data_IF_014292429325
#
_entry.id   IF_014292429325
#
_cell.length_a   1.000
_cell.length_b   1.000
_cell.length_c   1.000
_cell.angle_alpha   90.00
_cell.angle_beta   90.00
_cell.angle_gamma   90.00
#
_symmetry.space_group_name_H-M   'P 1'
#
loop_
_entity.id
_entity.type
_entity.pdbx_description
1 polymer ?
#
# COMPACT_ATOMS: atom_id res chain seq x y z
N UNK A 1 -7.83 23.59 14.34
CA UNK A 1 -9.35 22.53 13.84
C UNK A 1 -9.80 22.45 12.47
N UNK A 2 -10.90 23.68 12.45
CA UNK A 2 -11.83 23.84 11.84
C UNK A 2 -10.89 23.88 10.43
N UNK A 3 -9.74 25.31 9.88
CA UNK A 3 -8.84 25.12 8.91
C UNK A 3 -7.92 23.49 8.35
N UNK A 4 -7.65 22.66 9.28
CA UNK A 4 -7.03 21.99 9.20
C UNK A 4 -8.27 20.60 8.27
N UNK A 5 -9.20 20.41 8.72
CA UNK A 5 -10.23 20.04 7.94
C UNK A 5 -11.14 20.41 6.69
N UNK A 6 -11.34 21.62 6.77
CA UNK A 6 -11.16 22.11 5.50
C UNK A 6 -10.12 21.77 4.31
N UNK A 7 -8.78 22.05 4.49
CA UNK A 7 -7.95 21.62 3.80
C UNK A 7 -7.84 20.47 3.13
N UNK A 8 -8.20 19.38 3.67
CA UNK A 8 -8.19 17.67 4.06
C UNK A 8 -9.86 17.64 2.97
N UNK A 9 -10.40 18.62 2.99
CA UNK A 9 -11.83 18.58 2.56
C UNK A 9 -11.74 18.44 0.95
N UNK A 10 -11.12 20.11 0.88
CA UNK A 10 -10.32 20.60 -0.89
C UNK A 10 -9.85 19.62 -1.28
N UNK A 11 -8.48 19.04 -0.54
CA UNK A 11 -8.09 18.09 -1.12
C UNK A 11 -8.49 17.15 -1.47
N UNK A 12 -9.36 16.22 -0.57
CA UNK A 12 -10.14 14.95 -1.26
C UNK A 12 -11.60 15.53 -2.60
N UNK A 13 -11.51 16.73 -2.32
CA UNK A 13 -12.73 16.99 -3.29
C UNK A 13 -11.89 17.37 -5.05
N UNK A 14 -10.62 17.97 -4.96
CA UNK A 14 -9.95 18.16 -6.07
C UNK A 14 -9.36 16.51 -6.52
N UNK A 15 -9.36 15.19 -5.70
CA UNK A 15 -8.69 14.28 -6.10
C UNK A 15 -10.08 12.96 -6.39
N UNK A 16 -11.26 13.63 -5.81
CA UNK A 16 -12.49 12.80 -5.77
C UNK A 16 -12.15 11.70 -7.13
N UNK A 17 -11.97 12.37 -8.47
CA UNK A 17 -12.37 11.56 -9.51
C UNK A 17 -11.39 10.28 -9.70
N UNK A 18 -9.98 10.97 -9.03
CA UNK A 18 -8.78 9.84 -9.21
C UNK A 18 -8.99 9.09 -7.98
N UNK A 19 -9.56 9.22 -7.28
CA UNK A 19 -9.69 8.07 -6.01
C UNK A 19 -10.58 7.18 -6.43
N UNK A 20 -12.50 7.84 -7.32
CA UNK A 20 -12.99 6.59 -7.93
C UNK A 20 -12.57 5.92 -9.12
N UNK A 21 -11.33 6.49 -9.61
CA UNK A 21 -11.21 5.84 -11.08
C UNK A 21 -9.92 4.78 -10.71
N UNK A 22 -8.91 5.14 -9.55
CA UNK A 22 -7.91 4.23 -9.25
C UNK A 22 -8.80 2.87 -8.18
N UNK A 23 -9.43 3.31 -7.10
CA UNK A 23 -10.18 2.19 -6.36
C UNK A 23 -11.09 1.72 -7.33
N UNK A 24 -11.81 2.28 -8.51
CA UNK A 24 -12.86 1.41 -9.09
C UNK A 24 -12.12 0.56 -10.76
N UNK A 25 -10.90 0.85 -11.22
CA UNK A 25 -10.18 0.24 -12.07
C UNK A 25 -9.66 -1.06 -11.04
N UNK A 26 -8.94 -0.70 -10.32
CA UNK A 26 -8.39 -2.15 -9.31
C UNK A 26 -9.40 -2.69 -9.03
N UNK A 27 -10.37 -2.30 -8.69
CA UNK A 27 -11.73 -3.26 -8.49
C UNK A 27 -12.21 -3.85 -9.14
N UNK A 28 -12.39 -3.30 -10.52
CA UNK A 28 -12.57 -4.16 -11.70
C UNK A 28 -11.62 -5.19 -12.20
N UNK A 29 -10.72 -5.10 -12.31
CA UNK A 29 -9.62 -5.70 -12.18
C UNK A 29 -9.76 -6.89 -11.46
N UNK A 30 -10.07 -6.87 -10.02
CA UNK A 30 -10.42 -7.74 -9.29
C UNK A 30 -11.77 -8.75 -9.90
N UNK A 31 -12.51 -7.74 -9.83
CA UNK A 31 -13.88 -8.47 -10.40
C UNK A 31 -13.58 -9.19 -11.34
N UNK A 32 -12.31 -8.78 -12.54
CA UNK A 32 -12.75 -9.77 -13.52
C UNK A 32 -11.21 -11.08 -13.30
N UNK A 33 -10.58 -11.28 -12.68
CA UNK A 33 -9.59 -12.08 -12.12
C UNK A 33 -11.11 -12.77 -11.49
N UNK A 34 -11.63 -12.45 -10.56
CA UNK A 34 -12.75 -13.79 -9.54
C UNK A 34 -13.94 -14.22 -10.45
N UNK A 35 -14.21 -13.22 -11.73
CA UNK A 35 -15.26 -13.92 -12.63
C UNK A 35 -14.29 -14.69 -13.72
N UNK A 36 -13.18 -14.67 -14.20
CA UNK A 36 -12.41 -15.39 -14.72
C UNK A 36 -12.07 -16.76 -13.92
N UNK A 37 -11.87 -17.01 -12.44
CA UNK A 37 -11.62 -18.10 -11.63
C UNK A 37 -13.26 -19.08 -11.87
N UNK A 38 -14.04 -18.45 -12.09
CA UNK A 38 -15.18 -19.05 -11.76
C UNK A 38 -15.47 -20.29 -12.81
N UNK A 39 -14.68 -20.17 -14.54
CA UNK A 39 -14.67 -20.86 -15.75
C UNK A 39 -13.40 -21.72 -15.28
N UNK A 40 -12.48 -21.51 -14.22
CA UNK A 40 -11.09 -22.01 -14.65
C UNK A 40 -11.11 -23.32 -13.43
N UNK A 41 -10.59 -24.53 -14.35
CA UNK A 41 -10.58 -25.99 -13.14
C UNK A 41 -9.38 -25.49 -12.45
N UNK A 42 -9.56 -25.47 -10.85
CA UNK A 42 -8.20 -24.93 -10.02
C UNK A 42 -7.42 -26.83 -9.86
N UNK A 43 -8.22 -27.44 -10.27
CA UNK A 43 -7.33 -29.48 -10.26
C UNK A 43 -6.67 -29.31 -11.49
N UNK A 44 -6.49 -29.18 -12.91
CA UNK A 44 -5.89 -29.06 -13.71
C UNK A 44 -4.98 -27.72 -13.57
N UNK A 45 -5.50 -26.61 -13.40
CA UNK A 45 -4.16 -25.83 -12.58
C UNK A 45 -2.66 -26.49 -11.75
N UNK A 46 -3.33 -27.17 -10.78
CA UNK A 46 -2.86 -27.73 -9.79
C UNK A 46 -1.83 -28.80 -10.42
N UNK A 47 -2.32 -29.74 -11.35
CA UNK A 47 -1.70 -30.30 -11.57
C UNK A 47 -0.47 -29.82 -12.86
N UNK A 48 -1.03 -28.84 -13.59
CA UNK A 48 0.21 -28.40 -14.36
C UNK A 48 1.41 -27.60 -13.63
N UNK A 49 0.53 -26.74 -12.56
CA UNK A 49 2.06 -26.00 -11.47
C UNK A 49 2.74 -27.53 -11.09
N UNK A 50 2.49 -28.59 -10.43
CA UNK A 50 2.64 -29.80 -9.79
C UNK A 50 4.29 -30.33 -10.90
N UNK A 51 4.33 -30.11 -12.14
CA UNK A 51 4.90 -30.13 -13.57
C UNK A 51 6.84 -29.13 -12.93
N UNK A 52 6.17 -28.42 -12.50
CA UNK A 52 7.35 -26.94 -12.30
C UNK A 52 8.60 -27.33 -11.26
N UNK A 53 9.63 -27.15 -11.84
CA UNK A 53 10.60 -27.17 -10.57
C UNK A 53 10.48 -26.62 -8.89
N UNK A 54 10.86 -27.42 -8.01
CA UNK A 54 10.32 -27.04 -6.89
C UNK A 54 10.76 -25.36 -6.61
N UNK A 55 11.90 -24.97 -6.72
CA UNK A 55 12.30 -23.40 -6.54
C UNK A 55 11.36 -22.62 -7.44
N UNK A 56 10.66 -22.68 -8.22
CA UNK A 56 9.95 -22.30 -9.28
C UNK A 56 8.35 -21.95 -8.65
N UNK A 57 8.53 -23.52 -8.13
CA UNK A 57 6.35 -23.84 -7.05
C UNK A 57 7.17 -22.77 -5.72
N UNK A 58 8.02 -22.77 -4.84
CA UNK A 58 8.45 -21.79 -3.83
C UNK A 58 8.24 -20.58 -4.53
N UNK A 59 8.61 -19.69 -5.60
CA UNK A 59 8.44 -18.63 -5.95
C UNK A 59 7.70 -18.00 -6.07
N UNK A 60 6.00 -18.67 -6.67
CA UNK A 60 5.25 -18.65 -6.29
C UNK A 60 4.00 -19.27 -5.58
N UNK A 61 4.64 -19.59 -4.04
CA UNK A 61 4.15 -19.65 -2.55
C UNK A 61 3.63 -20.58 -2.82
N UNK A 62 3.95 -21.97 -3.57
CA UNK A 62 3.73 -22.97 -2.98
C UNK A 62 2.24 -23.31 -3.99
N UNK A 63 1.89 -24.85 -3.95
CA UNK A 63 0.60 -25.39 -4.41
C UNK A 63 -0.94 -25.15 -3.94
N UNK A 64 -0.77 -25.18 -2.63
CA UNK A 64 -2.22 -24.65 -1.40
C UNK A 64 -2.27 -23.05 -1.77
N UNK A 65 -1.56 -22.15 -2.97
CA UNK A 65 -2.28 -21.03 -2.87
C UNK A 65 -2.86 -20.73 -4.69
N UNK A 66 -2.31 -21.85 -5.44
CA UNK A 66 -2.75 -21.97 -6.64
C UNK A 66 -4.03 -22.62 -6.69
N UNK A 67 -4.54 -23.83 -5.85
CA UNK A 67 -5.57 -24.32 -6.02
C UNK A 67 -6.65 -23.72 -4.83
N UNK A 68 -6.61 -22.71 -4.06
CA UNK A 68 -7.47 -22.04 -3.48
C UNK A 68 -7.80 -21.13 -3.52
N UNK A 69 -9.09 -20.25 -3.96
CA UNK A 69 -9.45 -19.14 -4.82
C UNK A 69 -8.75 -17.83 -4.19
N UNK A 70 -8.90 -17.81 -2.87
CA UNK A 70 -7.91 -16.70 -2.41
C UNK A 70 -6.47 -16.67 -2.52
N UNK A 71 -6.03 -17.49 -2.49
CA UNK A 71 -4.79 -17.19 -2.91
C UNK A 71 -4.17 -17.26 -4.09
N UNK A 72 -5.09 -17.52 -5.55
CA UNK A 72 -5.07 -17.20 -6.86
C UNK A 72 -4.87 -15.96 -6.98
N UNK A 73 -6.36 -15.42 -6.05
CA UNK A 73 -6.56 -13.83 -6.35
C UNK A 73 -5.51 -12.56 -5.49
N UNK A 74 -4.87 -13.41 -4.44
CA UNK A 74 -3.54 -13.00 -3.89
C UNK A 74 -2.69 -13.03 -4.61
N UNK A 75 -2.23 -13.76 -4.82
CA UNK A 75 -1.35 -13.65 -6.46
C UNK A 75 -1.31 -12.92 -7.43
N UNK A 76 -2.62 -12.62 -8.10
CA UNK A 76 -2.48 -11.92 -8.96
C UNK A 76 -2.49 -10.44 -8.64
N UNK A 77 -3.42 -10.04 -7.89
CA UNK A 77 -3.86 -8.88 -7.19
C UNK A 77 -3.30 -7.77 -6.50
N UNK A 78 -2.48 -8.56 -5.43
CA UNK A 78 -2.11 -8.78 -4.31
C UNK A 78 -0.71 -8.34 -3.99
N UNK A 79 -0.38 -9.38 -5.20
CA UNK A 79 1.60 -8.84 -5.72
C UNK A 79 1.51 -7.40 -5.95
N UNK A 80 1.97 -7.63 -7.43
CA UNK A 80 2.82 -6.65 -8.12
C UNK A 80 1.80 -5.65 -8.45
N UNK A 81 0.44 -5.28 -7.95
CA UNK A 81 -0.08 -3.65 -8.72
C UNK A 81 -0.12 -2.88 -7.27
N UNK A 82 0.51 -2.81 -6.37
CA UNK A 82 0.67 -2.13 -4.98
C UNK A 82 2.35 -1.75 -5.00
N UNK A 83 3.29 -2.48 -5.80
CA UNK A 83 4.60 -1.45 -6.40
C UNK A 83 4.26 -0.75 -7.07
N UNK A 84 3.17 -0.61 -8.15
CA UNK A 84 2.59 0.81 -9.33
C UNK A 84 2.49 1.56 -8.58
N UNK A 85 1.22 0.88 -7.37
CA UNK A 85 0.22 1.98 -6.74
C UNK A 85 1.47 2.79 -5.68
N UNK A 86 2.36 1.71 -4.66
CA UNK A 86 3.39 2.74 -4.12
C UNK A 86 3.89 3.35 -5.02
N UNK A 87 4.47 3.27 -6.08
CA UNK A 87 5.06 4.71 -7.10
C UNK A 87 4.12 5.72 -7.14
N UNK A 88 3.66 5.57 -7.83
CA UNK A 88 1.70 6.96 -7.68
C UNK A 88 2.28 7.71 -6.52
N UNK A 89 1.97 6.83 -5.38
CA UNK A 89 1.64 7.45 -3.73
C UNK A 89 2.88 8.17 -3.47
N UNK A 90 4.29 7.35 -3.63
CA UNK A 90 5.31 7.72 -3.76
C UNK A 90 5.53 10.02 -4.40
N UNK A 91 4.94 9.57 -5.57
CA UNK A 91 4.85 10.76 -6.46
C UNK A 91 3.93 11.87 -5.58
N UNK A 92 2.66 11.05 -5.56
CA UNK A 92 1.50 12.33 -4.80
C UNK A 92 2.38 12.81 -3.37
N UNK A 93 2.90 12.01 -2.52
CA UNK A 93 3.16 12.14 -1.48
C UNK A 93 4.12 13.51 -1.42
N UNK A 94 5.55 13.55 -2.21
CA UNK A 94 6.32 14.21 -2.48
C UNK A 94 5.91 15.37 -2.96
N UNK A 95 4.70 15.63 -3.76
CA UNK A 95 4.31 16.40 -4.31
C UNK A 95 3.70 17.73 -3.37
N UNK A 96 2.52 16.75 -2.43
CA UNK A 96 1.61 17.48 -1.43
C UNK A 96 2.32 18.57 -0.50
N UNK A 97 4.03 18.99 -0.87
CA UNK A 97 4.26 19.91 0.53
C UNK A 97 5.31 20.28 -1.03
N UNK A 98 5.94 19.82 -1.68
CA UNK A 98 7.50 20.71 -2.06
C UNK A 98 6.60 21.11 -3.47
N UNK A 99 5.59 20.69 -3.86
CA UNK A 99 5.13 21.60 -5.28
C UNK A 99 4.52 23.59 -4.88
N UNK A 100 4.51 23.74 -3.57
CA UNK A 100 4.12 24.74 -2.99
C UNK A 100 5.01 25.61 -2.85
N UNK A 101 6.19 25.07 -2.33
CA UNK A 101 7.70 25.51 -1.91
C UNK A 101 8.60 25.67 -3.55
N UNK A 102 8.41 24.95 -4.59
CA UNK A 102 8.79 24.91 -5.25
C UNK A 102 7.89 25.90 -6.83
N UNK A 103 6.79 26.16 -6.13
CA UNK A 103 6.02 27.10 -7.10
C UNK A 103 5.86 28.80 -6.25
N UNK A 104 6.74 28.51 -5.41
CA UNK A 104 6.56 30.21 -4.41
C UNK A 104 5.54 30.28 -3.44
N UNK A 105 3.95 29.63 -3.67
CA UNK A 105 3.29 29.58 -2.98
C UNK A 105 2.60 29.27 -1.62
N UNK A 106 3.72 28.69 -0.86
CA UNK A 106 3.78 28.15 0.35
C UNK A 106 2.98 29.21 1.50
N UNK A 107 3.88 30.67 1.07
CA UNK A 107 3.46 31.77 1.76
C UNK A 107 2.26 32.25 1.89
N UNK A 108 1.70 31.69 0.67
CA UNK A 108 -0.06 32.38 0.90
C UNK A 108 -0.90 31.02 1.56
N UNK A 109 -0.29 29.72 1.55
CA UNK A 109 -0.57 28.84 2.28
C UNK A 109 -0.64 29.11 3.80
N UNK A 110 0.64 29.58 4.20
CA UNK A 110 1.00 29.93 5.49
C UNK A 110 0.51 31.35 6.45
N UNK A 111 0.10 31.98 5.47
CA UNK A 111 -0.18 33.59 5.40
C UNK A 111 -1.68 32.85 6.33
N UNK A 112 -2.50 31.97 6.20
CA UNK A 112 -3.98 31.58 6.98
C UNK A 112 -3.01 31.46 8.28
N UNK A 113 -3.71 31.76 9.14
CA UNK A 113 -3.85 31.10 10.62
C UNK A 113 -3.78 29.61 10.92
N UNK A 114 -3.14 28.60 10.12
CA UNK A 114 -2.93 27.80 10.26
C UNK A 114 -1.28 27.32 10.75
N UNK A 115 -1.12 25.94 11.93
CA UNK A 115 0.16 26.15 12.53
C UNK A 115 0.78 25.42 11.22
N UNK A 116 2.21 25.34 11.30
CA UNK A 116 3.24 24.32 10.11
C UNK A 116 2.70 22.75 10.47
N UNK A 117 2.46 22.00 11.60
CA UNK A 117 1.47 21.07 12.21
C UNK A 117 0.28 20.99 11.87
N UNK A 118 -0.32 21.74 11.64
CA UNK A 118 -1.80 21.44 11.31
C UNK A 118 -1.72 21.62 9.67
N UNK A 119 -0.73 22.45 9.01
CA UNK A 119 -0.62 22.39 7.79
C UNK A 119 -0.08 21.04 6.97
N UNK A 120 0.72 20.61 7.51
CA UNK A 120 1.57 19.56 7.19
C UNK A 120 0.95 17.95 7.73
N UNK A 121 0.36 18.26 8.77
CA UNK A 121 -0.56 16.98 9.33
C UNK A 121 -2.12 16.96 8.70
N UNK A 122 -2.72 17.69 7.76
CA UNK A 122 -3.55 18.19 7.09
C UNK A 122 -3.49 17.34 5.62
N UNK A 123 -2.12 17.49 4.82
CA UNK A 123 -1.50 16.84 3.76
C UNK A 123 -1.29 15.42 4.33
N UNK A 124 -0.67 14.98 5.15
CA UNK A 124 -0.64 13.42 5.71
C UNK A 124 -2.03 13.28 5.84
N UNK A 125 -2.43 13.66 6.57
CA UNK A 125 -4.31 12.91 6.79
C UNK A 125 -5.20 12.27 5.30
N UNK A 126 -5.01 13.92 4.74
CA UNK A 126 -5.93 13.73 3.10
C UNK A 126 -4.93 12.69 2.45
N UNK A 127 -3.69 12.28 2.51
CA UNK A 127 -2.46 11.09 1.99
C UNK A 127 -3.36 9.66 2.06
N UNK A 128 -3.71 9.40 3.94
CA UNK A 128 -4.63 8.43 4.30
C UNK A 128 -5.59 8.23 4.13
N UNK A 129 -6.57 9.40 4.09
CA UNK A 129 -7.53 9.09 3.56
C UNK A 129 -8.01 8.92 1.95
N UNK A 130 -7.03 9.28 1.38
CA UNK A 130 -7.35 8.96 -0.06
C UNK A 130 -6.55 7.40 -0.16
N UNK A 131 -6.02 6.84 0.24
CA UNK A 131 -5.21 5.46 0.22
C UNK A 131 -6.59 4.46 1.00
N UNK A 132 -6.97 4.85 1.96
CA UNK A 132 -7.88 3.82 2.52
C UNK A 132 -9.23 3.98 2.00
N UNK A 133 -9.21 5.39 1.30
CA UNK A 133 -10.72 4.90 0.27
C UNK A 133 -10.79 4.76 -1.26
N UNK A 134 -9.39 4.17 -1.68
CA UNK A 134 -8.99 3.84 -2.82
C UNK A 134 -9.11 2.45 -2.50
N UNK A 135 -8.40 1.74 -1.74
CA UNK A 135 -8.48 0.73 -1.24
C UNK A 135 -9.48 -0.30 -0.83
N UNK A 136 -10.28 0.66 -0.07
CA UNK A 136 -11.63 0.69 0.43
C UNK A 136 -12.73 0.32 -0.80
N UNK A 137 -12.88 1.13 -1.80
CA UNK A 137 -13.37 1.08 -3.18
C UNK A 137 -12.75 -0.27 -3.51
N UNK A 138 -11.35 -0.82 -3.67
CA UNK A 138 -11.21 -1.90 -4.15
C UNK A 138 -11.81 -3.33 -3.52
N UNK A 139 -11.68 -3.14 -2.17
CA UNK A 139 -12.22 -4.19 -1.83
C UNK A 139 -13.50 -4.54 -1.53
N UNK A 140 -14.31 -3.07 -2.08
CA UNK A 140 -15.75 -3.15 -1.51
C UNK A 140 -16.40 -3.64 -2.62
N UNK A 141 -15.58 -3.86 -3.97
CA UNK A 141 -15.90 -4.49 -5.41
C UNK A 141 -15.52 -5.86 -5.25
N UNK A 142 -14.37 -5.87 -4.92
CA UNK A 142 -13.66 -7.31 -4.92
C UNK A 142 -14.75 -8.26 -3.73
N UNK A 143 -15.26 -7.75 -2.80
CA UNK A 143 -16.45 -8.45 -1.61
C UNK A 143 -17.26 -8.83 -2.26
N UNK A 144 -18.27 -7.77 -3.45
CA UNK A 144 -19.32 -7.80 -4.10
C UNK A 144 -19.10 -8.89 -5.08
N UNK A 145 -18.01 -8.72 -5.51
CA UNK A 145 -18.04 -9.91 -6.70
C UNK A 145 -17.73 -11.45 -5.95
N UNK A 146 -16.93 -11.69 -4.75
CA UNK A 146 -16.73 -13.11 -4.48
C UNK A 146 -18.29 -13.32 -3.28
N UNK A 147 -19.08 -12.36 -3.39
CA UNK A 147 -20.73 -13.01 -2.77
C UNK A 147 -21.49 -13.59 -3.88
N UNK A 148 -21.17 -13.04 -5.24
CA UNK A 148 -21.80 -12.95 -6.70
C UNK A 148 -21.13 -14.47 -7.02
N UNK A 149 -19.89 -14.83 -6.65
CA UNK A 149 -19.24 -16.04 -6.76
C UNK A 149 -19.57 -17.15 -6.32
N UNK A 150 -19.85 -18.76 -7.54
CA UNK A 150 -20.15 -20.09 -6.62
C UNK A 150 -18.55 -20.54 -6.03
N UNK A 151 -17.54 -20.17 -6.84
CA UNK A 151 -16.50 -20.58 -6.27
C UNK A 151 -16.51 -20.11 -5.03
N UNK A 152 -15.99 -19.12 -4.52
CA UNK A 152 -15.91 -18.34 -3.46
C UNK A 152 -16.94 -18.67 -2.26
N UNK A 153 -18.17 -18.68 -2.96
CA UNK A 153 -19.15 -19.27 -1.54
C UNK A 153 -18.66 -20.77 -1.21
N UNK A 154 -18.36 -21.49 -2.27
CA UNK A 154 -17.93 -22.84 -1.51
C UNK A 154 -16.86 -23.05 -1.07
N UNK A 155 -15.78 -21.71 -1.19
CA UNK A 155 -15.02 -21.97 -0.06
C UNK A 155 -15.30 -20.93 1.17
N UNK A 156 -16.20 -20.24 1.07
CA UNK A 156 -16.96 -19.79 2.12
C UNK A 156 -16.25 -17.94 1.95
N UNK A 157 -17.28 -17.17 2.62
CA UNK A 157 -16.42 -15.98 2.66
C UNK A 157 -16.24 -15.18 3.97
N UNK A 158 -14.56 -15.28 4.02
CA UNK A 158 -14.02 -14.94 5.29
C UNK A 158 -14.17 -13.23 5.63
N UNK A 159 -14.69 -12.35 6.01
CA UNK A 159 -14.87 -11.11 6.14
C UNK A 159 -13.78 -10.79 7.09
N UNK A 160 -13.55 -10.91 7.93
CA UNK A 160 -12.65 -10.82 8.99
C UNK A 160 -11.02 -10.98 8.08
N UNK A 161 -11.09 -11.64 7.45
CA UNK A 161 -9.37 -11.72 6.99
C UNK A 161 -9.31 -10.74 5.67
N UNK A 162 -10.71 -10.60 4.98
CA UNK A 162 -10.14 -9.56 3.90
C UNK A 162 -10.55 -8.09 4.41
N UNK A 163 -10.88 -8.05 5.74
CA UNK A 163 -10.55 -6.99 6.39
C UNK A 163 -9.30 -6.44 6.89
N UNK A 164 -8.40 -7.75 7.66
CA UNK A 164 -7.30 -8.23 8.13
C UNK A 164 -6.45 -7.20 6.98
N UNK A 165 -6.41 -8.10 5.76
CA UNK A 165 -5.32 -7.64 4.40
C UNK A 165 -5.71 -6.60 4.22
N UNK A 166 -6.82 -5.78 4.23
CA UNK A 166 -7.25 -4.37 3.98
C UNK A 166 -6.85 -3.66 4.96
N UNK A 167 -6.32 -3.24 6.15
CA UNK A 167 -5.93 -2.24 6.53
C UNK A 167 -4.08 -3.14 6.61
N UNK A 168 -3.68 -3.89 6.19
CA UNK A 168 -2.46 -4.68 6.05
C UNK A 168 -1.72 -3.40 4.38
N UNK A 169 -2.68 -3.88 3.53
CA UNK A 169 -2.46 -2.75 2.19
C UNK A 169 -2.56 -1.42 2.25
N UNK A 170 -3.60 -0.68 3.67
CA UNK A 170 -3.50 0.84 3.86
C UNK A 170 -2.23 0.68 4.72
N UNK A 171 -1.67 0.45 5.31
CA UNK A 171 -0.54 0.69 6.25
C UNK A 171 1.05 0.05 5.09
N UNK A 172 0.22 -0.83 4.79
CA UNK A 172 2.35 -0.76 3.68
C UNK A 172 1.98 0.05 2.62
N UNK A 173 0.55 0.35 1.46
CA UNK A 173 0.84 1.95 0.97
C UNK A 173 1.29 2.88 1.59
N UNK A 174 0.54 3.44 2.68
CA UNK A 174 1.13 4.74 3.95
C UNK A 174 2.70 4.37 4.34
N UNK A 175 3.37 3.64 4.55
CA UNK A 175 4.57 3.10 4.93
C UNK A 175 5.49 3.88 3.36
N UNK A 176 5.07 3.12 2.58
CA UNK A 176 5.67 3.60 1.17
C UNK A 176 5.87 5.02 1.00
N UNK A 177 4.70 5.77 0.91
CA UNK A 177 4.49 6.85 0.68
C UNK A 177 5.19 7.92 1.55
N UNK A 178 4.81 7.49 2.86
CA UNK A 178 5.54 8.20 3.90
C UNK A 178 6.97 8.50 4.17
N UNK A 179 7.76 7.74 3.37
CA UNK A 179 9.07 7.36 2.93
C UNK A 179 9.31 8.50 2.49
N UNK A 180 8.22 8.14 1.17
CA UNK A 180 9.11 10.16 0.04
C UNK A 180 8.18 11.33 0.83
N UNK A 181 7.40 10.97 1.41
CA UNK A 181 6.31 12.35 2.57
C UNK A 181 7.94 12.75 3.54
N UNK A 182 8.76 11.59 4.38
CA UNK A 182 9.43 12.42 5.23
C UNK A 182 10.67 13.30 4.53
N UNK A 183 10.95 12.73 2.94
CA UNK A 183 11.92 13.30 2.22
C UNK A 183 11.91 14.07 1.93
N UNK A 184 10.36 14.77 1.78
CA UNK A 184 9.90 15.91 0.67
C UNK A 184 9.81 16.63 2.06
N UNK A 185 9.86 16.39 3.24
CA UNK A 185 10.21 17.84 4.79
C UNK A 185 11.89 18.06 4.29
N UNK A 186 12.68 17.19 4.14
CA UNK A 186 13.63 17.58 3.82
C UNK A 186 14.55 18.92 2.87
N UNK A 187 14.37 17.98 1.55
CA UNK A 187 14.49 18.19 0.57
C UNK A 187 13.67 19.43 -0.11
N UNK A 188 12.46 19.89 0.26
CA UNK A 188 11.45 20.65 -0.11
C UNK A 188 11.08 20.57 -1.70
N UNK A 189 12.01 19.51 -2.41
CA UNK A 189 11.72 19.20 -3.67
C UNK A 189 10.87 18.07 -4.26
N UNK A 190 9.96 18.23 -4.99
CA UNK A 190 9.17 17.14 -5.92
C UNK A 190 10.17 16.29 -6.01
N UNK A 191 10.90 16.58 -6.94
CA UNK A 191 12.37 15.41 -7.89
C UNK A 191 13.07 15.06 -6.62
N UNK A 192 13.86 15.05 -6.04
CA UNK A 192 14.38 14.90 -4.89
C UNK A 192 13.54 13.94 -3.95
N UNK A 193 12.80 14.15 -3.85
CA UNK A 193 11.81 13.14 -2.45
C UNK A 193 11.55 11.83 -3.58
N UNK A 194 10.67 12.01 -4.24
CA UNK A 194 10.91 11.03 -5.50
C UNK A 194 11.89 10.40 -5.47
N UNK A 195 12.58 10.49 -6.16
CA UNK A 195 13.99 9.88 -6.34
C UNK A 195 13.95 8.90 -4.92
N UNK A 196 14.61 9.58 -3.99
CA UNK A 196 14.74 8.78 -3.07
C UNK A 196 13.79 7.92 -2.70
N UNK A 197 12.75 8.22 -2.08
CA UNK A 197 11.04 7.04 -2.33
C UNK A 197 11.44 6.17 -3.32
N UNK A 198 11.25 6.24 -4.49
CA UNK A 198 11.27 5.17 -5.42
C UNK A 198 12.46 4.14 -5.42
N UNK A 199 14.27 4.79 -4.92
CA UNK A 199 15.01 4.00 -4.70
C UNK A 199 15.01 3.08 -3.59
N UNK A 200 13.89 4.00 -2.47
CA UNK A 200 13.99 3.04 -1.19
C UNK A 200 13.10 2.14 -1.62
N UNK A 201 11.70 2.13 -2.09
CA UNK A 201 10.57 1.35 -2.74
C UNK A 201 11.44 0.02 -3.25
N UNK A 202 12.23 0.49 -4.46
CA UNK A 202 13.15 -0.84 -5.01
C UNK A 202 13.66 -1.86 -4.15
N UNK A 203 14.97 -0.90 -3.26
CA UNK A 203 15.64 -1.44 -2.21
C UNK A 203 14.73 -2.70 -1.22
N UNK A 204 13.96 -1.92 -0.91
CA UNK A 204 13.05 -2.99 0.18
C UNK A 204 12.01 -3.81 -0.56
N UNK A 205 11.75 -3.35 -1.64
CA UNK A 205 11.18 -4.55 -2.88
C UNK A 205 12.78 -6.00 -2.54
N UNK A 206 13.39 -5.63 -3.05
CA UNK A 206 14.43 -6.48 -3.36
C UNK A 206 14.96 -7.30 -2.03
N UNK A 207 14.74 -6.49 -1.35
CA UNK A 207 15.25 -7.35 0.47
C UNK A 207 14.14 -8.31 0.80
N UNK A 208 12.67 -8.07 0.46
CA UNK A 208 11.81 -7.88 1.17
C UNK A 208 10.87 -9.71 0.17
N UNK A 209 11.46 -9.63 -1.05
CA UNK A 209 10.74 -10.80 -1.88
C UNK A 209 11.95 -12.10 -2.23
N UNK A 210 13.14 -11.02 -2.10
CA UNK A 210 14.43 -11.75 -2.79
C UNK A 210 15.04 -12.54 -1.54
N UNK A 211 15.05 -12.26 -0.27
CA UNK A 211 15.94 -12.51 1.03
C UNK A 211 16.15 -14.58 0.79
N UNK A 212 15.00 -15.45 -0.25
CA UNK A 212 15.00 -16.73 0.49
C UNK A 212 16.63 -17.36 -0.75
N UNK A 213 17.07 -16.11 -1.50
CA UNK A 213 17.80 -16.69 -2.32
C UNK A 213 19.16 -16.22 -2.08
N UNK A 214 19.43 -15.26 -1.09
CA UNK A 214 20.44 -15.12 -0.31
C UNK A 214 21.11 -16.03 0.53
N UNK A 215 21.94 -16.23 0.70
CA UNK A 215 23.00 -17.58 1.65
C UNK A 215 22.40 -16.80 3.41
N UNK A 216 22.16 -17.98 3.84
CA UNK A 216 21.59 -17.96 5.19
C UNK A 216 22.08 -16.72 6.37
N UNK A 217 23.16 -16.50 6.33
CA UNK A 217 23.66 -15.48 7.19
C UNK A 217 23.22 -14.48 6.88
N UNK A 218 22.51 -13.96 5.32
CA UNK A 218 22.12 -12.91 5.44
C UNK A 218 20.70 -12.64 5.28
N UNK A 219 20.09 -14.13 5.62
CA UNK A 219 18.44 -13.58 5.48
C UNK A 219 18.21 -12.65 6.50
N UNK A 220 18.61 -12.54 7.21
CA UNK A 220 17.84 -11.56 8.68
C UNK A 220 18.07 -9.72 8.15
N UNK A 221 18.42 -9.79 6.73
CA UNK A 221 18.21 -8.57 5.90
C UNK A 221 16.38 -8.18 5.78
N UNK A 222 15.82 -9.36 5.73
CA UNK A 222 14.38 -9.24 5.19
C UNK A 222 13.88 -8.70 6.56
N UNK A 223 14.14 -8.56 7.65
CA UNK A 223 13.73 -8.12 8.52
C UNK A 223 13.68 -6.02 8.22
N UNK A 224 14.32 -5.77 7.71
CA UNK A 224 14.65 -4.28 7.04
C UNK A 224 12.99 -3.47 6.52
N UNK A 225 12.77 -4.71 5.59
CA UNK A 225 12.39 -4.35 4.43
C UNK A 225 10.73 -4.05 5.04
N UNK A 226 10.12 -3.30 4.27
CA UNK A 226 8.72 -2.71 4.17
C UNK A 226 7.61 -3.91 3.81
N UNK A 227 8.38 -4.73 2.48
CA UNK A 227 7.64 -5.86 1.88
C UNK A 227 7.50 -7.05 2.74
N UNK A 228 8.82 -7.02 3.55
CA UNK A 228 8.39 -8.66 4.09
C UNK A 228 7.38 -8.37 5.21
N UNK A 229 6.70 -7.32 5.89
CA UNK A 229 5.70 -7.26 6.73
C UNK A 229 4.41 -7.18 5.76
N UNK A 230 4.17 -7.11 4.35
CA UNK A 230 3.17 -7.01 3.47
C UNK A 230 3.35 -8.83 2.84
N UNK A 231 2.52 -9.49 3.74
CA UNK A 231 2.42 -10.95 3.74
C UNK A 231 0.93 -10.96 3.59
N UNK A 232 -0.20 -11.19 2.34
CA UNK A 232 -1.53 -10.83 2.24
C UNK A 232 -1.88 -12.30 2.38
N UNK A 233 -1.76 -13.29 2.14
CA UNK A 233 -1.31 -14.68 1.68
C UNK A 233 -1.78 -15.10 3.31
N UNK A 234 -0.66 -14.94 3.89
CA UNK A 234 -0.54 -15.44 5.55
C UNK A 234 -1.77 -15.21 6.25
N UNK A 235 -2.59 -14.08 5.93
CA UNK A 235 -3.71 -13.85 6.73
C UNK A 235 -4.99 -14.08 5.83
N UNK A 236 -5.05 -14.19 4.26
CA UNK A 236 -6.13 -14.91 3.76
C UNK A 236 -6.08 -16.36 3.80
N UNK A 237 -5.33 -17.03 3.43
CA UNK A 237 -5.10 -18.59 3.52
C UNK A 237 -5.16 -18.75 5.08
N UNK A 238 -4.19 -18.74 5.57
CA UNK A 238 -3.10 -19.23 6.94
C UNK A 238 -4.20 -18.74 7.84
N UNK A 239 -5.01 -17.75 7.59
CA UNK A 239 -5.36 -17.12 8.88
C UNK A 239 -4.87 -17.31 10.09
N UNK A 240 -3.03 -16.62 9.93
CA UNK A 240 -2.35 -16.77 11.01
C UNK A 240 -2.26 -15.41 12.01
N UNK A 241 -2.98 -15.07 12.97
CA UNK A 241 -3.69 -14.10 13.71
C UNK A 241 -2.17 -13.63 14.21
N UNK A 242 -1.14 -14.18 14.47
CA UNK A 242 0.16 -13.82 15.58
C UNK A 242 1.33 -13.18 14.74
N UNK A 243 1.06 -13.75 13.14
CA UNK A 243 2.13 -13.30 12.30
C UNK A 243 1.18 -11.66 11.69
N UNK A 244 0.14 -11.47 11.28
CA UNK A 244 -0.88 -10.22 10.86
C UNK A 244 -0.75 -9.70 12.01
N UNK A 245 -0.75 -9.79 13.52
CA UNK A 245 -0.35 -9.10 14.58
C UNK A 245 1.06 -7.85 14.81
N UNK A 246 1.92 -9.01 14.44
CA UNK A 246 3.21 -8.41 14.52
C UNK A 246 3.72 -7.53 13.36
N UNK A 247 3.14 -7.70 12.25
CA UNK A 247 3.20 -6.99 10.67
C UNK A 247 2.62 -6.04 10.93
N UNK A 248 1.09 -5.94 11.28
CA UNK A 248 0.40 -4.41 11.60
C UNK A 248 1.10 -3.73 12.73
N UNK A 249 1.78 -4.71 13.32
CA UNK A 249 2.34 -3.28 14.94
C UNK A 249 3.33 -2.42 13.86
N UNK A 250 4.21 -3.52 13.53
CA UNK A 250 5.63 -3.38 12.84
C UNK A 250 5.66 -2.07 12.13
N UNK A 251 4.23 -2.13 10.57
CA UNK A 251 3.97 -1.61 9.91
C UNK A 251 3.53 0.13 10.81
N UNK A 252 2.78 -0.18 11.61
CA UNK A 252 1.90 0.69 12.45
C UNK A 252 2.98 1.98 12.93
N UNK A 253 4.25 0.77 13.30
CA UNK A 253 5.49 1.76 14.05
C UNK A 253 6.54 2.67 12.86
N UNK A 254 6.54 1.88 11.66
CA UNK A 254 7.30 3.01 10.68
C UNK A 254 6.54 4.06 10.56
N UNK A 255 5.01 4.05 10.15
CA UNK A 255 4.29 4.60 9.58
C UNK A 255 4.03 5.76 10.78
N UNK A 256 4.21 5.55 12.31
CA UNK A 256 4.06 6.62 13.53
C UNK A 256 5.23 7.21 13.38
N UNK A 257 6.82 6.93 13.22
CA UNK A 257 8.05 6.96 13.23
C UNK A 257 8.42 8.05 11.88
N UNK A 258 7.49 7.41 10.77
CA UNK A 258 8.13 8.43 9.92
C UNK A 258 7.15 10.33 10.00
N UNK A 259 5.92 9.83 10.24
CA UNK A 259 4.47 10.82 10.73
C UNK A 259 5.31 11.96 11.27
N UNK A 260 5.85 10.77 12.65
CA UNK A 260 6.23 12.28 14.19
C UNK A 260 7.39 12.83 13.45
N UNK A 261 8.38 12.02 12.23
CA UNK A 261 9.73 12.81 11.59
C UNK A 261 9.37 13.97 10.94
N UNK A 262 8.45 13.61 10.02
CA UNK A 262 7.72 14.72 8.90
C UNK A 262 7.54 15.77 9.46
N UNK A 263 6.63 15.65 10.72
CA UNK A 263 5.76 16.36 11.60
C UNK A 263 7.05 17.64 12.12
N UNK A 264 8.01 16.76 12.80
CA UNK A 264 8.91 17.50 13.63
C UNK A 264 9.86 18.08 12.81
N UNK A 265 10.58 17.57 11.68
CA UNK A 265 11.75 18.35 10.42
C UNK A 265 10.66 19.33 9.78
N UNK A 266 9.85 19.13 9.60
CA UNK A 266 9.52 20.40 8.77
C UNK A 266 8.78 21.56 9.76
N UNK A 267 8.58 21.33 10.91
CA UNK A 267 8.53 22.52 12.07
C UNK A 267 9.87 22.95 12.00
N UNK A 268 10.60 22.81 12.57
CA UNK A 268 12.15 23.45 12.78
C UNK A 268 12.67 24.02 11.15
N UNK A 269 12.04 23.64 10.53
CA UNK A 269 13.19 23.50 8.77
C UNK A 269 12.44 25.13 8.44
N UNK A 270 13.30 26.24 7.82
CA UNK A 270 13.45 27.21 7.11
C UNK A 270 12.88 27.09 5.76
N UNK A 271 11.97 28.02 5.28
CA UNK A 271 11.19 28.04 4.33
C UNK A 271 11.79 28.49 3.52
N UNK A 272 12.33 28.67 2.11
CA UNK A 272 13.04 29.37 1.25
C UNK A 272 12.07 30.49 0.58
N UNK A 273 11.92 31.24 0.15
CA UNK A 273 11.30 32.41 -0.44
C UNK A 273 11.54 32.00 -2.00
#
# INVERSE_FOLDING_TARGET
>A
MRRFFKTVKESILDKKFMILILGGVIGLLSFFIISMLENLDLQALEDIFSTLPPELMDFFGGLAIISNPYGFWSLEILSFIWLYAGIYLIFMASSLLSNEVEKKTIDLSLSKPISRYNFLGSKITFLYVFIMTVVGIFFLISLGSMVGSSTFRKEGIFIERLLATYFSVVLFLGALAMVAKFFSTIFLSTKKSVAVGVMVLFIMFFLGEFYIYMGEIIQGIKYISIFHYYNPVDYLIYADSGLFTRDIIILGIINGVLIAGSLFVFNKKDIPN
#
